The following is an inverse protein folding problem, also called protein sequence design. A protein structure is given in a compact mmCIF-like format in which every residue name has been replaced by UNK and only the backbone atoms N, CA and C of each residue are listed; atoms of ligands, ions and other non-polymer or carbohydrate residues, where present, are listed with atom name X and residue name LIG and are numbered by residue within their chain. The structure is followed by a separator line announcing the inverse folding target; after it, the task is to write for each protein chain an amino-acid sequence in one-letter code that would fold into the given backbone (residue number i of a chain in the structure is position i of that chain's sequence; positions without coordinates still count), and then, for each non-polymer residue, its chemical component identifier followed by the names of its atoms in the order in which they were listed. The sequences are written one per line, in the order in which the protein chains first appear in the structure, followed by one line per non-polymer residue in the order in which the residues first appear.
data_IF_083072814233
#
_entry.id   IF_083072814233
#
_cell.length_a   1.000
_cell.length_b   1.000
_cell.length_c   1.000
_cell.angle_alpha   90.00
_cell.angle_beta   90.00
_cell.angle_gamma   90.00
#
_symmetry.space_group_name_H-M   'P 1'
#
loop_
_entity.id
_entity.type
_entity.pdbx_description
1 polymer ?
#
# COMPACT_ATOMS: atom_id res chain seq x y z
N UNK A 1 32.84 -20.66 16.61
CA UNK A 1 31.16 -20.86 16.78
C UNK A 1 30.45 -20.13 17.43
N UNK A 2 31.03 -19.51 18.37
CA UNK A 2 29.94 -18.27 19.02
C UNK A 2 29.90 -17.20 18.16
N UNK A 3 30.70 -16.94 17.49
CA UNK A 3 30.79 -15.61 16.44
C UNK A 3 30.19 -15.44 15.22
N UNK A 4 29.55 -16.88 15.05
CA UNK A 4 28.92 -17.24 14.10
C UNK A 4 27.50 -16.93 13.63
N UNK A 5 27.23 -17.49 14.54
CA UNK A 5 25.48 -17.66 14.83
C UNK A 5 25.14 -15.87 15.64
N UNK A 6 26.13 -15.18 15.86
CA UNK A 6 25.38 -13.52 16.11
C UNK A 6 25.57 -13.18 14.72
N UNK A 7 26.37 -13.12 14.00
CA UNK A 7 26.15 -12.01 12.59
C UNK A 7 25.66 -12.96 11.40
N UNK A 8 25.22 -14.17 11.02
CA UNK A 8 24.52 -15.07 10.13
C UNK A 8 23.48 -15.46 10.37
N UNK A 9 22.79 -15.69 9.35
CA UNK A 9 21.46 -16.46 9.20
C UNK A 9 20.95 -17.62 9.51
N UNK A 10 20.64 -18.49 10.57
CA UNK A 10 20.96 -19.97 10.29
C UNK A 10 20.31 -20.78 8.87
N UNK A 11 19.01 -19.87 8.60
CA UNK A 11 18.21 -20.53 7.32
C UNK A 11 19.37 -20.60 5.68
N UNK A 12 19.72 -19.22 5.39
CA UNK A 12 19.83 -18.89 4.35
C UNK A 12 21.81 -18.89 4.71
N UNK A 13 22.42 -19.02 5.44
CA UNK A 13 23.62 -18.39 5.59
C UNK A 13 24.11 -17.21 5.04
N UNK A 14 23.48 -16.33 4.97
CA UNK A 14 23.93 -15.24 4.62
C UNK A 14 24.51 -13.90 5.76
N UNK A 15 25.19 -13.12 5.81
CA UNK A 15 25.15 -12.00 7.00
C UNK A 15 23.83 -11.42 6.85
N UNK A 16 23.35 -11.58 8.56
CA UNK A 16 22.19 -11.01 9.49
C UNK A 16 22.28 -9.78 9.40
N UNK A 17 20.50 -9.00 10.14
CA UNK A 17 20.29 -7.73 9.96
C UNK A 17 21.35 -7.34 10.90
N UNK A 18 22.20 -7.71 12.03
CA UNK A 18 23.39 -7.07 12.64
C UNK A 18 24.50 -6.48 12.28
N UNK A 19 24.82 -7.74 10.94
CA UNK A 19 26.24 -7.54 10.44
C UNK A 19 25.94 -6.76 9.39
N UNK A 20 25.02 -6.49 8.85
CA UNK A 20 25.01 -5.68 7.40
C UNK A 20 24.70 -3.74 7.93
N UNK A 21 23.57 -3.99 9.41
CA UNK A 21 23.78 -2.71 10.29
C UNK A 21 24.97 -1.95 10.80
N UNK A 22 26.27 -2.88 11.15
CA UNK A 22 27.44 -2.96 11.23
C UNK A 22 28.18 -2.31 10.33
N UNK A 23 28.16 -3.13 9.10
CA UNK A 23 28.60 -2.62 7.68
C UNK A 23 28.33 -1.05 6.97
N UNK A 24 27.17 -1.02 7.17
CA UNK A 24 26.84 0.25 6.70
C UNK A 24 27.24 1.10 7.97
N UNK A 25 26.98 1.41 8.96
CA UNK A 25 27.39 1.91 9.87
C UNK A 25 28.90 2.71 10.07
N UNK A 26 29.80 1.62 9.55
CA UNK A 26 31.30 1.98 9.01
C UNK A 26 31.23 2.55 7.96
N UNK A 27 30.71 2.64 6.49
CA UNK A 27 30.35 2.99 5.19
C UNK A 27 29.88 4.61 5.27
N UNK A 28 29.15 4.96 6.20
CA UNK A 28 28.19 5.80 6.33
C UNK A 28 29.90 7.10 7.29
N UNK A 29 30.56 6.18 8.17
CA UNK A 29 31.60 7.47 8.65
C UNK A 29 32.72 7.60 7.89
N UNK A 30 32.59 6.77 6.87
CA UNK A 30 33.91 6.61 5.87
C UNK A 30 33.54 7.59 4.85
N UNK A 31 32.10 7.98 4.76
CA UNK A 31 31.84 8.46 3.35
C UNK A 31 32.00 10.32 4.51
N UNK A 32 31.78 10.81 5.20
CA UNK A 32 31.48 11.39 6.01
C UNK A 32 33.00 12.07 6.27
N UNK A 33 34.26 11.00 6.97
CA UNK A 33 35.52 11.53 6.44
C UNK A 33 35.64 12.20 5.41
N UNK A 34 35.72 10.93 4.02
CA UNK A 34 36.33 11.77 2.91
C UNK A 34 35.59 12.90 2.67
N UNK A 35 34.51 13.31 3.02
CA UNK A 35 34.28 14.77 2.60
C UNK A 35 34.46 15.66 3.88
N UNK A 36 35.22 15.27 4.82
CA UNK A 36 35.63 16.05 5.24
C UNK A 36 37.22 16.51 5.06
N UNK A 37 38.18 15.78 4.31
CA UNK A 37 39.18 15.96 3.73
C UNK A 37 39.24 16.58 2.49
N UNK A 38 37.95 16.49 1.70
CA UNK A 38 38.37 17.40 0.02
C UNK A 38 37.90 18.50 0.27
N UNK A 39 38.07 19.09 2.28
CA UNK A 39 37.54 20.20 2.39
C UNK A 39 38.89 21.41 2.58
N UNK A 40 40.28 19.87 2.79
CA UNK A 40 41.09 20.60 3.70
C UNK A 40 42.51 20.59 2.64
N UNK A 41 42.43 20.24 1.30
CA UNK A 41 43.79 20.86 0.29
C UNK A 41 43.62 19.61 -0.93
N UNK A 42 44.58 20.72 -1.88
CA UNK A 42 44.14 19.89 -3.43
C UNK A 42 44.69 18.38 -3.64
N UNK A 43 44.49 17.49 -3.38
CA UNK A 43 44.84 16.38 -3.70
C UNK A 43 43.45 15.91 -4.04
N UNK A 44 43.78 14.90 -5.40
CA UNK A 44 42.17 14.20 -5.40
C UNK A 44 42.20 12.83 -4.58
N UNK A 45 40.92 13.34 -3.64
CA UNK A 45 40.32 12.18 -2.70
C UNK A 45 39.25 11.58 -3.36
N UNK A 46 39.04 10.50 -4.34
CA UNK A 46 38.11 9.59 -4.76
C UNK A 46 36.77 9.71 -4.16
N UNK A 47 35.56 10.50 -4.60
CA UNK A 47 34.45 10.58 -3.66
C UNK A 47 33.65 9.13 -4.15
N UNK A 48 33.85 8.64 -2.93
CA UNK A 48 32.86 6.90 -2.72
C UNK A 48 31.36 6.53 -2.19
N UNK A 49 30.76 6.31 -3.53
CA UNK A 49 29.66 6.13 -2.83
C UNK A 49 28.95 4.83 -2.50
N UNK A 50 28.17 4.34 -1.89
CA UNK A 50 27.32 3.02 -1.67
C UNK A 50 25.85 3.42 -1.91
N UNK A 51 25.13 2.02 -2.80
CA UNK A 51 24.22 1.54 -2.76
C UNK A 51 23.16 0.77 -1.64
N UNK A 52 22.42 1.20 -1.47
CA UNK A 52 21.39 0.03 -0.41
C UNK A 52 20.32 -0.56 -1.18
N UNK A 53 20.13 -1.98 -1.70
CA UNK A 53 19.05 -2.54 -1.88
C UNK A 53 18.30 -3.16 -0.76
N UNK A 54 16.86 -2.47 -0.73
CA UNK A 54 16.32 -3.33 -0.28
C UNK A 54 15.12 -4.15 -0.83
N UNK A 55 15.18 -5.73 -1.18
CA UNK A 55 14.22 -5.86 -1.67
C UNK A 55 13.45 -6.97 -0.79
N UNK A 56 12.04 -7.35 -1.15
CA UNK A 56 11.44 -8.17 -0.60
C UNK A 56 10.59 -8.83 -1.76
N UNK A 57 10.24 -10.16 -1.28
CA UNK A 57 9.25 -11.44 -2.27
C UNK A 57 8.03 -11.42 -2.02
N UNK A 58 7.25 -10.83 -3.42
CA UNK A 58 6.10 -10.47 -3.35
C UNK A 58 5.11 -11.74 -3.52
N UNK A 59 3.88 -11.67 -2.58
CA UNK A 59 3.24 -12.51 -1.91
C UNK A 59 3.79 -13.87 -1.37
N UNK A 60 5.20 -13.94 -1.18
CA UNK A 60 5.53 -15.47 -0.51
C UNK A 60 4.70 -15.48 0.63
N UNK A 61 3.74 -14.69 1.41
CA UNK A 61 3.25 -15.42 2.48
C UNK A 61 2.37 -16.49 2.20
N UNK A 62 1.76 -16.01 0.51
CA UNK A 62 0.48 -17.32 0.15
C UNK A 62 1.07 -18.53 -0.18
N UNK A 63 2.70 -18.48 -0.35
CA UNK A 63 3.17 -19.63 -0.27
C UNK A 63 3.32 -20.63 0.98
N UNK A 64 3.67 -19.61 1.98
CA UNK A 64 3.70 -20.46 3.15
C UNK A 64 2.11 -21.05 3.66
N UNK A 65 1.03 -20.23 3.12
CA UNK A 65 -0.08 -20.64 3.34
C UNK A 65 -0.75 -21.68 2.89
N UNK A 66 -0.39 -21.73 1.75
CA UNK A 66 -0.49 -22.92 0.91
C UNK A 66 0.03 -23.97 0.45
N UNK A 67 1.26 -23.99 0.92
CA UNK A 67 2.72 -25.17 0.77
C UNK A 67 3.45 -25.31 1.93
N UNK A 68 3.15 -24.91 3.26
CA UNK A 68 3.67 -24.97 4.39
C UNK A 68 5.45 -24.05 4.52
N UNK A 69 5.35 -23.93 5.34
CA UNK A 69 6.81 -23.48 6.03
C UNK A 69 8.00 -23.96 5.03
N UNK A 70 7.95 -25.32 6.00
CA UNK A 70 9.44 -26.10 4.88
C UNK A 70 9.61 -25.78 3.43
N UNK A 71 8.54 -25.66 2.63
CA UNK A 71 8.70 -25.12 1.21
C UNK A 71 8.74 -23.77 0.73
N UNK A 72 8.51 -22.94 1.76
CA UNK A 72 9.15 -21.36 1.87
C UNK A 72 10.31 -21.44 2.37
N UNK A 73 11.14 -22.56 3.12
CA UNK A 73 12.24 -22.26 3.53
C UNK A 73 13.31 -22.62 2.61
N UNK A 74 13.06 -23.52 1.46
CA UNK A 74 13.47 -23.91 0.38
C UNK A 74 13.95 -22.82 -0.48
N UNK A 75 12.45 -22.38 -0.73
CA UNK A 75 12.37 -20.83 -1.46
C UNK A 75 13.31 -19.92 -1.16
N UNK A 76 13.19 -19.61 0.23
CA UNK A 76 14.40 -18.77 0.94
C UNK A 76 15.70 -19.20 0.73
N UNK A 77 16.04 -20.08 0.57
CA UNK A 77 17.86 -20.79 0.36
C UNK A 77 17.90 -20.31 -1.15
N UNK A 78 17.14 -20.71 -2.35
CA UNK A 78 17.29 -20.55 -3.50
C UNK A 78 17.30 -19.11 -3.84
N UNK A 79 16.38 -18.62 -3.23
CA UNK A 79 16.16 -16.79 -3.34
C UNK A 79 18.00 -16.38 -3.12
N UNK A 80 18.13 -16.88 -1.79
CA UNK A 80 19.59 -16.40 -1.42
C UNK A 80 20.81 -16.69 -2.28
N UNK A 81 20.59 -18.30 -3.02
CA UNK A 81 21.71 -18.21 -3.82
C UNK A 81 21.69 -17.43 -4.98
N UNK A 82 20.89 -17.22 -5.74
CA UNK A 82 20.18 -16.53 -7.00
C UNK A 82 20.73 -15.07 -6.90
N UNK A 83 20.74 -14.26 -5.12
CA UNK A 83 21.07 -12.80 -5.22
C UNK A 83 22.85 -13.02 -5.20
N UNK A 84 23.18 -13.77 -4.54
CA UNK A 84 24.52 -14.29 -4.32
C UNK A 84 25.13 -13.70 -5.72
N UNK A 85 24.90 -15.26 -6.91
CA UNK A 85 25.29 -15.03 -7.71
C UNK A 85 24.65 -14.13 -8.84
N UNK A 86 24.10 -13.14 -8.68
CA UNK A 86 23.76 -11.97 -9.43
C UNK A 86 24.30 -10.66 -8.98
N UNK A 87 25.70 -10.36 -8.08
CA UNK A 87 26.04 -9.52 -7.77
C UNK A 87 27.68 -9.65 -7.62
N UNK A 88 28.91 -8.85 -7.54
CA UNK A 88 29.83 -9.01 -7.72
C UNK A 88 30.32 -8.87 -6.07
N UNK A 89 31.63 -9.84 -5.64
CA UNK A 89 32.17 -10.71 -4.65
C UNK A 89 32.24 -9.20 -3.41
N UNK A 90 32.53 -8.46 -3.89
CA UNK A 90 32.63 -7.00 -3.18
C UNK A 90 31.30 -6.86 -2.77
N UNK A 91 29.79 -6.92 -3.32
CA UNK A 91 28.91 -6.51 -2.90
C UNK A 91 28.52 -7.28 -1.77
N UNK A 92 27.53 -7.16 -0.44
CA UNK A 92 26.98 -8.13 0.54
C UNK A 92 25.79 -7.93 0.30
N UNK A 93 25.37 -9.64 0.19
CA UNK A 93 24.24 -9.71 0.19
C UNK A 93 23.29 -10.48 2.06
N UNK A 94 22.31 -9.60 2.24
CA UNK A 94 22.30 -9.91 3.31
C UNK A 94 20.38 -10.67 3.82
N UNK A 95 20.35 -11.43 4.47
CA UNK A 95 18.54 -11.37 4.83
C UNK A 95 18.56 -11.00 5.82
N UNK A 96 17.36 -9.74 6.19
CA UNK A 96 17.20 -8.85 6.65
C UNK A 96 15.76 -9.67 7.86
N UNK A 97 15.10 -10.67 7.41
CA UNK A 97 14.22 -11.00 8.28
C UNK A 97 13.24 -11.52 7.65
N UNK A 98 12.27 -12.68 7.57
CA UNK A 98 10.96 -13.37 7.18
C UNK A 98 11.96 -13.67 5.92
N UNK A 99 10.93 -12.61 4.82
CA UNK A 99 11.14 -12.67 3.33
C UNK A 99 11.37 -11.29 3.10
N UNK A 100 12.65 -10.70 3.61
CA UNK A 100 13.09 -9.37 3.44
C UNK A 100 14.80 -9.70 3.36
N UNK A 101 15.61 -9.64 2.14
CA UNK A 101 17.00 -9.74 1.79
C UNK A 101 17.63 -7.76 1.74
N UNK A 102 18.49 -7.44 1.84
CA UNK A 102 19.55 -6.57 1.58
C UNK A 102 20.75 -6.99 0.61
N UNK A 103 20.90 -6.08 -0.09
CA UNK A 103 22.10 -6.15 -1.10
C UNK A 103 22.91 -4.67 -0.61
N UNK A 104 24.08 -4.34 -0.28
CA UNK A 104 24.34 -3.35 -0.17
C UNK A 104 25.70 -3.49 -1.57
N UNK A 105 25.65 -2.54 -2.22
CA UNK A 105 26.60 -2.79 -3.48
C UNK A 105 27.98 -1.59 -3.10
N UNK A 106 28.96 -2.32 -3.02
CA UNK A 106 30.65 -1.32 -2.50
C UNK A 106 31.03 -0.35 -2.87
N UNK A 107 30.67 0.87 -3.35
CA UNK A 107 32.09 1.44 -3.38
C UNK A 107 32.47 2.01 -5.10
N UNK A 108 31.70 2.67 -5.43
CA UNK A 108 31.90 3.34 -6.38
C UNK A 108 32.48 4.91 -6.71
N UNK A 109 33.75 5.13 -7.52
CA UNK A 109 34.01 6.36 -7.44
C UNK A 109 32.88 7.11 -7.99
N UNK A 110 32.64 8.39 -7.84
CA UNK A 110 31.87 9.40 -8.44
C UNK A 110 31.99 10.52 -8.56
N UNK A 111 33.78 10.95 -8.27
CA UNK A 111 33.99 11.88 -8.53
C UNK A 111 34.10 12.67 -10.09
N UNK A 112 34.49 12.09 -11.10
CA UNK A 112 33.23 12.24 -12.21
C UNK A 112 32.13 12.20 -12.88
N UNK A 113 30.88 11.42 -12.07
CA UNK A 113 29.96 11.40 -12.60
C UNK A 113 29.34 10.74 -10.95
N UNK A 114 28.49 12.19 -10.88
CA UNK A 114 27.62 11.59 -9.37
C UNK A 114 26.59 10.73 -9.95
N UNK A 115 26.23 10.70 -10.76
CA UNK A 115 25.29 9.34 -10.97
C UNK A 115 25.78 7.89 -11.35
N UNK A 116 26.73 7.39 -11.12
CA UNK A 116 27.55 6.15 -11.45
C UNK A 116 27.12 5.40 -9.86
N UNK A 117 26.75 5.70 -9.22
CA UNK A 117 26.38 4.65 -8.25
C UNK A 117 24.89 4.24 -7.95
N UNK A 118 24.09 5.41 -8.75
CA UNK A 118 22.67 5.18 -8.38
C UNK A 118 22.64 4.15 -10.39
N UNK A 119 23.34 4.68 -11.64
CA UNK A 119 23.31 3.92 -12.88
C UNK A 119 23.58 2.73 -12.09
N UNK A 120 24.76 2.11 -11.45
CA UNK A 120 25.15 0.41 -11.18
C UNK A 120 24.11 0.18 -10.34
N UNK A 121 23.61 0.78 -9.40
CA UNK A 121 22.08 -0.03 -8.88
C UNK A 121 20.83 -0.54 -9.31
N UNK A 122 20.33 0.47 -10.22
CA UNK A 122 19.84 0.26 -11.59
C UNK A 122 19.98 -0.72 -12.20
N UNK A 123 21.22 -1.11 -12.84
CA UNK A 123 21.40 -1.87 -13.53
C UNK A 123 21.72 -3.32 -12.74
N UNK A 124 21.96 -3.21 -11.46
CA UNK A 124 21.61 -4.70 -10.32
C UNK A 124 20.45 -5.08 -10.27
N UNK A 125 19.88 -3.83 -9.87
CA UNK A 125 18.37 -3.90 -9.75
C UNK A 125 17.67 -4.70 -10.69
N UNK A 126 18.15 -4.26 -12.32
CA UNK A 126 17.33 -4.89 -13.46
C UNK A 126 17.52 -6.14 -13.74
N UNK A 127 18.87 -6.58 -13.29
CA UNK A 127 18.82 -7.67 -13.93
C UNK A 127 18.73 -8.89 -12.18
N UNK A 128 18.59 -8.29 -11.07
CA UNK A 128 18.18 -9.32 -10.38
C UNK A 128 16.35 -9.61 -10.69
N UNK A 129 15.96 -8.32 -10.89
CA UNK A 129 14.28 -8.79 -11.35
C UNK A 129 13.95 -9.71 -12.62
N UNK A 130 15.02 -10.03 -13.51
CA UNK A 130 15.34 -10.93 -14.56
C UNK A 130 15.54 -12.52 -13.68
N UNK A 131 16.41 -12.41 -13.14
CA UNK A 131 16.82 -14.13 -12.40
C UNK A 131 15.79 -14.36 -11.58
N UNK A 132 15.14 -13.39 -10.41
CA UNK A 132 14.41 -13.55 -9.66
C UNK A 132 13.07 -14.00 -10.32
N UNK A 133 12.75 -13.44 -11.29
CA UNK A 133 11.46 -13.95 -12.46
C UNK A 133 11.56 -15.13 -13.10
N UNK A 134 12.48 -16.01 -13.20
CA UNK A 134 13.00 -17.59 -13.68
C UNK A 134 12.20 -18.39 -11.89
N UNK A 135 11.79 -19.56 -13.05
CA UNK A 135 11.43 -20.23 -12.04
C UNK A 135 12.18 -20.97 -11.17
N UNK A 136 11.34 -21.19 -9.90
CA UNK A 136 12.45 -21.60 -9.06
C UNK A 136 11.80 -23.47 -8.97
N UNK A 137 12.74 -24.33 -8.64
CA UNK A 137 12.42 -25.56 -8.89
C UNK A 137 12.08 -26.37 -7.10
N UNK A 138 11.53 -26.68 -6.39
CA UNK A 138 11.45 -27.05 -4.84
C UNK A 138 10.90 -28.43 -4.91
N UNK A 139 11.64 -29.62 -5.01
CA UNK A 139 11.21 -30.89 -5.41
C UNK A 139 10.53 -31.14 -6.56
N UNK A 140 9.20 -30.96 -6.55
CA UNK A 140 8.38 -31.56 -7.58
C UNK A 140 7.90 -30.30 -8.12
N UNK A 141 7.80 -29.28 -7.46
CA UNK A 141 7.20 -28.11 -7.51
C UNK A 141 7.66 -27.36 -7.73
N UNK A 142 6.82 -26.03 -8.80
CA UNK A 142 7.28 -24.76 -9.98
C UNK A 142 6.88 -23.58 -9.35
N UNK A 143 7.33 -22.98 -8.76
CA UNK A 143 7.46 -21.75 -8.26
C UNK A 143 7.53 -20.23 -9.04
N UNK A 144 6.67 -19.27 -9.37
CA UNK A 144 6.69 -18.09 -9.94
C UNK A 144 6.89 -17.10 -8.71
N UNK A 145 7.98 -16.23 -8.49
CA UNK A 145 8.13 -15.26 -7.51
C UNK A 145 8.33 -13.84 -8.43
N UNK A 146 8.06 -13.03 -7.85
CA UNK A 146 8.63 -11.31 -7.88
C UNK A 146 9.10 -10.89 -6.94
N UNK A 147 10.00 -9.42 -7.25
CA UNK A 147 10.48 -9.17 -6.36
C UNK A 147 10.43 -7.57 -6.45
N UNK A 148 10.13 -6.90 -5.48
CA UNK A 148 10.16 -5.25 -4.88
C UNK A 148 11.01 -4.51 -4.26
N UNK A 149 11.46 -4.08 -5.00
CA UNK A 149 13.12 -3.75 -4.91
C UNK A 149 12.60 -1.90 -3.98
N UNK A 150 13.29 -1.65 -3.14
CA UNK A 150 14.21 -0.01 -2.72
C UNK A 150 15.19 0.18 -3.04
N UNK A 151 15.75 1.18 -3.56
CA UNK A 151 16.99 1.79 -3.55
C UNK A 151 17.27 2.96 -3.03
N UNK A 152 18.48 2.89 -1.80
CA UNK A 152 18.86 4.43 -1.82
C UNK A 152 20.22 4.51 -2.17
N UNK A 153 21.17 5.86 -2.08
CA UNK A 153 22.39 5.98 -2.22
C UNK A 153 22.69 6.10 -0.98
N UNK A 154 23.95 5.95 -0.33
CA UNK A 154 24.31 6.20 0.35
C UNK A 154 25.52 7.21 0.20
N UNK A 155 25.30 8.42 0.79
CA UNK A 155 26.44 9.05 0.51
C UNK A 155 26.70 10.15 1.66
N UNK A 156 27.71 11.62 1.63
CA UNK A 156 28.22 12.31 2.51
C UNK A 156 26.75 12.96 3.79
N UNK A 157 25.34 12.71 3.17
CA UNK A 157 24.44 13.44 3.37
C UNK A 157 23.93 12.32 4.55
N UNK A 158 24.13 11.43 4.39
CA UNK A 158 23.34 10.37 5.12
C UNK A 158 24.27 10.22 6.45
N UNK A 159 22.92 10.63 7.62
CA UNK A 159 23.28 10.68 9.20
C UNK A 159 23.26 9.86 9.41
N UNK A 160 22.46 8.60 9.88
CA UNK A 160 22.28 7.48 10.66
C UNK A 160 22.16 6.37 9.69
N UNK A 161 22.70 5.12 10.12
CA UNK A 161 22.03 4.24 10.12
C UNK A 161 20.57 3.37 9.51
N UNK A 162 20.25 3.84 10.32
CA UNK A 162 18.32 3.59 10.37
C UNK A 162 17.98 4.42 9.16
N UNK A 163 18.49 6.13 8.70
CA UNK A 163 17.96 6.51 7.68
C UNK A 163 18.16 5.62 6.18
N UNK A 164 19.80 5.14 6.46
CA UNK A 164 19.71 4.26 5.17
C UNK A 164 18.51 3.26 4.73
N UNK A 165 18.53 2.55 5.90
CA UNK A 165 17.56 0.86 6.23
C UNK A 165 16.05 1.56 5.47
N UNK A 166 15.66 2.88 5.94
CA UNK A 166 14.52 3.31 6.04
C UNK A 166 14.43 4.07 4.91
N UNK A 167 15.43 4.82 4.10
CA UNK A 167 14.78 5.09 2.88
C UNK A 167 14.82 4.04 1.56
N UNK A 168 15.91 3.02 1.88
CA UNK A 168 15.37 2.19 1.17
C UNK A 168 14.17 1.00 1.28
N UNK A 169 13.86 0.92 2.54
CA UNK A 169 12.34 0.26 3.04
C UNK A 169 11.08 0.90 2.17
N UNK A 170 10.78 2.63 2.51
CA UNK A 170 10.43 3.28 1.59
C UNK A 170 10.05 3.13 0.10
N UNK A 171 11.03 3.22 -0.50
CA UNK A 171 11.45 2.99 -2.25
C UNK A 171 10.93 1.72 -2.44
N UNK A 172 11.28 0.73 -1.76
CA UNK A 172 10.51 -0.91 -1.70
C UNK A 172 8.70 -0.88 -1.40
N UNK A 173 8.34 -0.10 -0.17
CA UNK A 173 7.03 -0.07 -0.39
C UNK A 173 6.33 0.92 -1.74
N UNK A 174 7.32 1.51 -2.14
CA UNK A 174 6.57 2.64 -3.31
C UNK A 174 6.74 1.34 -4.79
N UNK A 175 7.74 0.55 -4.65
CA UNK A 175 7.74 -0.49 -5.45
C UNK A 175 6.48 -1.33 -5.31
N UNK A 176 5.81 -2.03 -4.48
CA UNK A 176 4.84 -2.70 -3.99
C UNK A 176 3.67 -1.91 -4.48
N UNK A 177 3.68 -0.45 -3.87
CA UNK A 177 1.97 0.26 -4.31
C UNK A 177 2.38 0.54 -5.52
N UNK A 178 2.92 0.39 -6.30
CA UNK A 178 2.91 0.87 -7.94
C UNK A 178 2.85 -0.02 -8.85
N UNK A 179 2.25 -1.75 -7.95
CA UNK A 179 1.98 -2.38 -9.03
C UNK A 179 3.11 -3.90 -8.81
N UNK A 180 4.17 -3.33 -7.86
CA UNK A 180 5.27 -4.60 -7.77
C UNK A 180 6.07 -5.00 -8.92
N UNK A 181 6.68 -6.55 -9.15
CA UNK A 181 7.88 -6.38 -9.51
C UNK A 181 8.59 -5.53 -10.21
N UNK A 182 8.98 -4.70 -9.58
CA UNK A 182 10.11 -3.29 -9.85
C UNK A 182 10.85 -2.87 -8.68
N UNK A 183 11.38 -2.16 -9.50
CA UNK A 183 12.83 -1.24 -8.44
C UNK A 183 12.22 0.23 -8.28
N UNK A 184 12.43 0.81 -7.46
CA UNK A 184 11.97 2.38 -7.04
C UNK A 184 12.95 3.08 -6.07
N UNK A 185 13.32 3.76 -6.68
CA UNK A 185 14.57 5.18 -5.87
C UNK A 185 14.15 5.51 -5.32
N UNK A 186 14.59 5.94 -3.49
CA UNK A 186 14.22 6.59 -2.92
C UNK A 186 14.13 8.19 -3.40
N UNK A 187 13.35 9.20 -2.37
CA UNK A 187 13.09 10.47 -2.82
C UNK A 187 12.45 11.21 -2.15
N UNK A 188 12.80 12.11 -1.15
CA UNK A 188 12.14 13.00 0.05
C UNK A 188 10.94 12.86 -0.28
N UNK A 189 10.32 12.91 -1.10
CA UNK A 189 9.00 12.73 -1.57
C UNK A 189 8.09 12.01 -1.25
N UNK A 190 8.72 10.75 -1.57
CA UNK A 190 7.86 9.39 -0.84
C UNK A 190 7.58 9.40 0.69
N UNK A 191 8.68 9.75 1.86
CA UNK A 191 8.65 10.22 3.09
C UNK A 191 7.29 11.22 3.08
N UNK A 192 7.14 12.35 2.41
CA UNK A 192 6.20 13.16 3.09
C UNK A 192 4.92 12.73 2.30
N UNK A 193 4.94 11.60 1.44
CA UNK A 193 3.42 10.65 0.95
C UNK A 193 3.28 10.28 2.32
N UNK A 194 3.74 9.39 2.63
CA UNK A 194 4.02 8.52 4.36
C UNK A 194 3.50 9.37 4.85
N UNK A 195 3.98 10.31 5.80
CA UNK A 195 3.72 11.14 6.59
C UNK A 195 1.74 11.80 6.19
N UNK A 196 1.87 12.13 5.11
CA UNK A 196 0.91 12.63 4.49
C UNK A 196 -0.31 11.69 5.00
N UNK A 197 -0.28 10.42 4.36
CA UNK A 197 -1.00 9.21 4.27
C UNK A 197 -1.42 9.20 6.14
N UNK A 198 -0.58 8.63 6.70
CA UNK A 198 -0.83 8.69 8.60
C UNK A 198 -1.63 9.91 8.97
N UNK A 199 -1.47 11.26 8.63
CA UNK A 199 -2.01 12.34 9.18
C UNK A 199 -3.33 11.97 8.67
N UNK A 200 -3.60 11.82 7.33
CA UNK A 200 -4.89 11.48 6.61
C UNK A 200 -5.76 10.73 7.10
N UNK A 201 -5.11 9.56 7.71
CA UNK A 201 -6.05 8.55 8.17
C UNK A 201 -6.65 8.91 10.01
N UNK A 202 -5.50 9.22 10.12
CA UNK A 202 -5.68 10.01 11.95
C UNK A 202 -6.71 11.08 11.61
N UNK A 203 -6.68 11.98 10.96
CA UNK A 203 -7.92 13.25 10.51
C UNK A 203 -8.93 12.82 9.96
N UNK A 204 -9.26 10.97 8.95
CA UNK A 204 -10.66 10.49 8.89
C UNK A 204 -11.30 10.00 10.18
N UNK A 205 -10.86 9.61 10.90
CA UNK A 205 -10.96 9.39 12.10
C UNK A 205 -11.80 10.69 13.34
N UNK A 206 -11.06 11.59 13.23
CA UNK A 206 -11.57 12.59 13.81
C UNK A 206 -12.80 13.34 13.15
N UNK A 207 -12.17 13.42 11.52
CA UNK A 207 -13.41 14.01 10.64
C UNK A 207 -15.15 13.26 11.52
N UNK A 208 -14.87 11.71 11.33
CA UNK A 208 -16.47 11.47 11.55
C UNK A 208 -17.02 11.96 13.38
N UNK A 209 -16.26 12.19 13.78
CA UNK A 209 -16.36 12.54 15.37
C UNK A 209 -16.78 14.52 15.16
N UNK A 210 -16.06 15.06 14.50
CA UNK A 210 -16.03 16.85 13.94
C UNK A 210 -17.37 17.03 13.14
N UNK A 211 -17.77 16.15 12.64
CA UNK A 211 -18.76 16.26 11.34
C UNK A 211 -18.04 17.20 9.93
N UNK A 212 -16.79 16.54 10.00
CA UNK A 212 -16.47 17.40 8.76
C UNK A 212 -16.62 16.61 7.28
N UNK A 213 -17.27 15.14 7.25
CA UNK A 213 -17.81 14.73 6.07
C UNK A 213 -19.24 15.41 6.10
N UNK A 214 -19.94 15.32 4.90
CA UNK A 214 -20.68 16.27 4.42
C UNK A 214 -21.41 15.20 2.83
N UNK A 215 -22.71 15.15 3.16
CA UNK A 215 -23.36 14.62 1.65
C UNK A 215 -23.56 15.64 0.72
N UNK A 216 -23.04 15.85 -0.76
CA UNK A 216 -23.48 16.66 -1.80
C UNK A 216 -24.14 15.45 -2.21
N UNK A 217 -25.77 16.49 -3.35
CA UNK A 217 -26.26 15.07 -4.32
C UNK A 217 -26.47 15.57 -5.08
N UNK A 218 -26.00 14.78 -6.02
CA UNK A 218 -26.07 14.97 -7.81
C UNK A 218 -27.59 14.29 -8.29
N UNK A 219 -28.31 15.36 -8.68
CA UNK A 219 -30.03 14.94 -9.36
C UNK A 219 -29.51 14.29 -10.59
N UNK A 220 -30.52 13.29 -10.76
CA UNK A 220 -30.93 12.59 -11.79
C UNK A 220 -32.58 12.62 -12.34
N UNK A 221 -32.58 12.72 -13.63
CA UNK A 221 -33.40 13.26 -14.65
C UNK A 221 -33.86 12.07 -15.00
N UNK A 222 -35.49 11.54 -15.52
CA UNK A 222 -35.71 11.35 -17.03
C UNK A 222 -36.19 12.12 -17.93
N UNK A 223 -36.09 11.56 -18.97
CA UNK A 223 -36.29 12.12 -20.03
C UNK A 223 -37.37 13.08 -20.06
N UNK A 224 -38.38 13.07 -19.27
CA UNK A 224 -39.00 14.01 -19.26
C UNK A 224 -38.49 15.60 -18.29
N UNK A 225 -37.20 15.49 -18.08
CA UNK A 225 -36.52 16.45 -16.98
C UNK A 225 -36.98 16.47 -16.10
N UNK A 226 -37.96 15.52 -15.11
CA UNK A 226 -38.58 15.46 -13.88
C UNK A 226 -37.33 14.78 -13.24
N UNK A 227 -37.05 14.85 -11.58
CA UNK A 227 -35.79 14.35 -11.34
C UNK A 227 -37.05 13.21 -10.58
N UNK A 228 -35.55 12.29 -10.45
CA UNK A 228 -36.77 10.51 -9.96
C UNK A 228 -35.74 10.13 -9.18
N UNK A 229 -33.93 10.67 -8.70
CA UNK A 229 -33.42 10.28 -7.84
C UNK A 229 -32.13 11.50 -7.60
N UNK A 230 -31.29 11.19 -6.63
CA UNK A 230 -30.05 11.67 -6.64
C UNK A 230 -29.27 10.72 -6.16
N UNK A 231 -27.66 11.25 -6.46
CA UNK A 231 -26.67 10.51 -5.68
C UNK A 231 -25.97 11.27 -4.94
N UNK A 232 -25.91 11.08 -3.25
CA UNK A 232 -25.18 10.77 -2.26
C UNK A 232 -23.85 10.65 -2.59
N UNK A 233 -23.04 11.86 -3.10
CA UNK A 233 -21.84 12.30 -2.86
C UNK A 233 -21.02 12.98 -1.70
N UNK A 234 -20.19 11.66 -1.19
CA UNK A 234 -19.29 12.27 -0.14
C UNK A 234 -18.33 13.22 -0.20
N UNK A 235 -18.53 14.37 0.80
CA UNK A 235 -17.37 15.48 0.75
C UNK A 235 -16.57 15.40 1.94
N UNK A 236 -15.46 15.49 1.96
CA UNK A 236 -14.63 15.82 3.60
C UNK A 236 -14.36 17.27 3.33
N UNK A 237 -14.88 18.49 4.11
CA UNK A 237 -14.38 19.87 4.85
C UNK A 237 -13.36 19.86 5.81
N UNK A 238 -12.40 19.54 5.62
CA UNK A 238 -11.36 19.44 6.28
C UNK A 238 -11.56 21.11 6.60
N UNK A 239 -10.87 21.54 8.25
CA UNK A 239 -10.56 22.88 8.26
C UNK A 239 -9.64 23.42 8.11
N UNK A 240 -8.23 22.60 7.40
CA UNK A 240 -6.83 23.52 7.12
C UNK A 240 -6.92 23.06 5.85
N UNK A 241 -7.24 21.87 5.29
CA UNK A 241 -6.98 21.36 3.82
C UNK A 241 -7.80 22.29 2.89
N UNK A 242 -9.20 22.45 3.71
CA UNK A 242 -10.16 22.64 2.43
C UNK A 242 -11.04 21.17 2.38
N UNK A 243 -11.61 21.25 0.65
CA UNK A 243 -12.39 19.99 0.63
C UNK A 243 -11.42 18.83 0.05
N UNK A 244 -11.33 17.88 0.55
CA UNK A 244 -10.39 16.83 -0.13
C UNK A 244 -11.31 15.42 -0.98
N UNK A 245 -11.08 15.77 -1.55
CA UNK A 245 -11.35 15.11 -2.77
C UNK A 245 -11.63 12.97 -2.17
N UNK A 246 -12.62 13.07 -2.28
CA UNK A 246 -13.31 11.35 -2.69
C UNK A 246 -12.02 10.31 -3.02
N UNK A 247 -11.30 10.65 -4.59
CA UNK A 247 -10.88 10.30 -4.97
C UNK A 247 -8.97 9.98 -4.49
N UNK A 248 -8.82 11.07 -3.19
CA UNK A 248 -7.83 10.85 -2.02
C UNK A 248 -7.76 10.14 -0.84
N UNK A 249 -9.49 10.22 -0.41
CA UNK A 249 -9.15 9.73 0.68
C UNK A 249 -10.08 8.19 0.67
N UNK A 250 -11.00 7.78 -0.12
CA UNK A 250 -11.53 6.83 0.27
C UNK A 250 -10.70 5.56 0.07
N UNK A 251 -9.53 5.67 -1.25
CA UNK A 251 -8.85 4.27 -0.98
C UNK A 251 -7.89 4.20 0.28
N UNK A 252 -7.49 5.01 0.58
CA UNK A 252 -7.20 5.30 2.01
C UNK A 252 -7.87 4.50 3.09
N UNK A 253 -9.43 4.86 3.20
CA UNK A 253 -10.01 4.40 4.16
C UNK A 253 -10.57 3.13 3.88
N UNK A 254 -10.45 2.54 2.38
CA UNK A 254 -10.56 0.94 2.13
C UNK A 254 -9.55 0.52 2.48
N UNK A 255 -7.60 1.19 2.41
CA UNK A 255 -7.12 0.12 3.03
C UNK A 255 -6.76 0.11 4.52
N UNK A 256 -6.97 1.22 5.33
CA UNK A 256 -7.37 1.20 6.51
C UNK A 256 -8.95 0.51 7.58
N UNK A 257 -9.52 0.08 6.63
CA UNK A 257 -10.91 -0.49 6.84
C UNK A 257 -11.85 0.79 7.56
N UNK A 258 -11.55 2.09 7.57
CA UNK A 258 -11.94 3.50 7.90
C UNK A 258 -13.51 3.69 6.67
N UNK A 259 -13.28 2.57 5.70
CA UNK A 259 -14.85 3.11 4.73
C UNK A 259 -15.25 2.22 5.29
N UNK A 260 -15.88 1.90 6.47
CA UNK A 260 -16.89 0.80 7.24
C UNK A 260 -17.71 1.97 7.97
N UNK A 261 -16.96 2.66 8.85
CA UNK A 261 -17.66 3.51 10.13
C UNK A 261 -17.81 4.98 8.94
N UNK A 262 -17.03 5.50 7.97
CA UNK A 262 -17.50 5.87 6.87
C UNK A 262 -18.79 5.71 6.11
N UNK A 263 -18.80 4.41 5.82
CA UNK A 263 -19.78 4.28 4.84
C UNK A 263 -21.06 3.72 5.96
N UNK A 264 -21.12 3.41 7.25
CA UNK A 264 -22.34 3.62 7.99
C UNK A 264 -23.14 4.89 7.90
N UNK A 265 -22.14 6.14 8.49
CA UNK A 265 -21.96 7.32 8.31
C UNK A 265 -22.91 8.16 7.20
N UNK A 266 -22.67 7.64 5.88
CA UNK A 266 -23.04 7.77 4.86
C UNK A 266 -24.47 7.20 4.45
N UNK A 267 -24.87 5.84 4.76
CA UNK A 267 -25.82 5.40 4.87
C UNK A 267 -26.55 6.08 5.69
N UNK A 268 -26.35 6.41 6.85
CA UNK A 268 -27.60 7.09 8.26
C UNK A 268 -27.81 8.01 7.83
N UNK A 269 -27.23 9.17 7.10
CA UNK A 269 -27.07 10.50 6.44
C UNK A 269 -28.00 10.85 5.51
N UNK A 270 -27.66 9.81 4.66
CA UNK A 270 -28.58 9.15 3.25
C UNK A 270 -29.73 9.01 3.68
N UNK A 271 -30.33 8.29 4.65
CA UNK A 271 -31.11 8.33 5.52
C UNK A 271 -32.34 8.95 5.91
N UNK A 272 -31.85 9.98 6.73
CA UNK A 272 -32.16 11.14 7.36
C UNK A 272 -32.67 11.99 6.35
N UNK A 273 -31.91 12.24 5.27
CA UNK A 273 -32.32 12.95 4.14
C UNK A 273 -33.40 12.14 3.34
N UNK A 274 -33.70 11.46 3.08
CA UNK A 274 -34.97 10.69 2.76
C UNK A 274 -35.95 10.50 3.66
N UNK A 275 -35.71 10.45 5.02
CA UNK A 275 -36.57 11.01 5.72
C UNK A 275 -37.42 12.19 5.50
N UNK A 276 -36.68 13.15 5.47
CA UNK A 276 -37.43 14.57 5.61
C UNK A 276 -37.92 15.13 4.04
N UNK A 277 -37.04 14.52 3.00
CA UNK A 277 -37.99 14.50 1.31
C UNK A 277 -39.03 13.41 1.63
N UNK A 278 -39.06 12.69 2.36
CA UNK A 278 -40.62 12.17 2.32
C UNK A 278 -41.87 12.65 2.75
N UNK A 279 -41.24 14.17 3.50
CA UNK A 279 -42.39 14.95 4.01
C UNK A 279 -42.61 15.88 2.86
N UNK A 280 -41.98 16.19 2.14
CA UNK A 280 -42.26 17.02 1.07
C UNK A 280 -42.94 16.79 -0.26
N UNK A 281 -43.69 17.60 -0.55
CA UNK A 281 -44.64 16.66 -1.45
C UNK A 281 -44.10 16.45 -3.17
N UNK A 282 -42.97 17.28 -3.36
CA UNK A 282 -42.02 17.42 -4.72
C UNK A 282 -41.22 16.63 -4.83
N UNK A 283 -40.82 15.89 -3.20
CA UNK A 283 -39.98 15.30 -2.98
C UNK A 283 -39.60 13.92 -2.34
N UNK A 284 -40.88 13.67 -2.16
CA UNK A 284 -41.19 12.26 -1.22
C UNK A 284 -41.27 10.88 -2.28
N UNK A 285 -40.97 11.14 -3.40
CA UNK A 285 -40.74 9.96 -4.63
C UNK A 285 -39.58 9.98 -5.27
N UNK A 286 -38.89 11.26 -4.51
CA UNK A 286 -37.12 10.76 -5.21
C UNK A 286 -36.59 10.19 -4.41
N UNK A 287 -35.18 8.90 -5.05
CA UNK A 287 -34.57 8.07 -4.62
C UNK A 287 -33.59 8.78 -4.28
N UNK A 288 -32.37 8.05 -3.33
CA UNK A 288 -31.44 8.50 -2.92
C UNK A 288 -30.13 7.32 -3.31
N UNK A 289 -29.13 7.36 -4.79
CA UNK A 289 -28.20 5.95 -4.46
C UNK A 289 -27.11 6.99 -3.41
N UNK A 290 -26.53 5.47 -3.03
CA UNK A 290 -25.68 5.55 -2.29
C UNK A 290 -24.43 4.59 -2.51
N UNK A 291 -22.93 5.15 -2.97
CA UNK A 291 -21.67 4.04 -3.45
C UNK A 291 -21.64 3.51 -2.15
N UNK A 292 -21.32 1.95 -2.40
CA UNK A 292 -20.83 0.77 -1.07
C UNK A 292 -19.78 0.07 -1.50
N UNK A 293 -18.43 0.61 -0.55
CA UNK A 293 -17.39 -0.43 -0.86
C UNK A 293 -18.04 -1.86 -0.88
N UNK A 294 -16.23 -2.87 -1.75
CA UNK A 294 -16.42 -3.94 -1.58
C UNK A 294 -16.30 -4.30 0.29
N UNK A 295 -15.64 -3.92 0.66
CA UNK A 295 -14.90 -3.77 2.38
C UNK A 295 -16.53 -3.76 3.24
N UNK A 296 -17.14 -2.70 2.78
CA UNK A 296 -18.55 -2.75 3.63
C UNK A 296 -19.69 -3.99 3.37
N UNK A 297 -19.87 -4.02 2.05
CA UNK A 297 -20.87 -4.59 1.80
C UNK A 297 -20.06 -6.72 2.05
N UNK A 298 -19.36 -6.76 2.19
CA UNK A 298 -18.44 -7.95 2.76
C UNK A 298 -18.93 -7.97 4.45
N UNK A 299 -18.93 -7.08 5.39
CA UNK A 299 -19.41 -7.28 6.32
C UNK A 299 -20.51 -7.96 7.01
N UNK A 300 -20.64 -8.78 7.65
CA UNK A 300 -21.45 -10.17 7.89
C UNK A 300 -22.66 -9.19 8.15
N UNK A 301 -22.63 -8.24 9.54
CA UNK A 301 -23.37 -7.48 9.73
C UNK A 301 -24.21 -6.08 9.08
N UNK A 302 -23.48 -6.09 7.70
CA UNK A 302 -24.36 -5.25 7.10
C UNK A 302 -25.75 -4.48 6.76
N UNK A 303 -26.23 -5.93 6.45
CA UNK A 303 -28.02 -5.79 6.35
C UNK A 303 -28.65 -5.53 7.55
N UNK A 304 -28.28 -6.19 8.98
CA UNK A 304 -28.74 -5.51 9.74
C UNK A 304 -28.36 -4.36 10.62
N UNK A 305 -27.49 -3.74 10.10
CA UNK A 305 -27.01 -2.51 10.18
C UNK A 305 -28.23 -1.56 9.12
N UNK A 306 -27.97 -2.07 7.86
CA UNK A 306 -29.11 -1.29 6.90
C UNK A 306 -30.42 -1.21 7.93
N UNK A 307 -31.19 -2.15 8.26
CA UNK A 307 -32.00 -2.52 8.91
C UNK A 307 -31.95 -1.48 10.05
N UNK A 308 -31.79 -1.37 11.05
CA UNK A 308 -31.22 -0.35 12.43
C UNK A 308 -31.36 1.03 11.63
N UNK A 309 -30.35 1.45 10.68
CA UNK A 309 -30.39 2.52 10.71
C UNK A 309 -31.66 2.89 9.66
N UNK A 310 -32.54 2.04 8.92
CA UNK A 310 -33.95 2.40 8.07
C UNK A 310 -35.15 2.66 9.56
N UNK A 311 -35.37 1.87 10.35
CA UNK A 311 -35.96 1.67 11.31
C UNK A 311 -35.82 2.93 12.10
N UNK A 312 -34.20 3.54 12.18
CA UNK A 312 -33.93 4.52 13.09
C UNK A 312 -34.48 5.96 12.64
N UNK A 313 -33.81 6.04 11.40
CA UNK A 313 -34.69 7.22 10.39
C UNK A 313 -36.00 7.38 9.85
N UNK A 314 -36.66 6.23 10.37
CA UNK A 314 -38.07 6.38 9.28
C UNK A 314 -37.70 6.20 7.76
N UNK A 315 -36.73 5.96 7.10
CA UNK A 315 -36.62 6.43 5.44
C UNK A 315 -37.09 4.88 5.42
N UNK A 316 -38.37 5.32 4.04
CA UNK A 316 -38.68 4.04 3.20
C UNK A 316 -37.54 3.74 2.30
N UNK A 317 -37.62 1.70 2.70
CA UNK A 317 -36.25 1.31 2.01
C UNK A 317 -36.23 1.47 0.08
N UNK A 318 -37.41 1.91 -0.19
CA UNK A 318 -37.38 1.50 -1.57
C UNK A 318 -37.31 2.55 -1.96
N UNK A 319 -37.07 3.71 -1.34
CA UNK A 319 -36.47 5.13 -1.65
C UNK A 319 -34.71 5.08 -1.65
N UNK A 320 -34.24 4.13 -0.99
CA UNK A 320 -32.73 3.87 -1.20
C UNK A 320 -32.51 2.69 -1.91
N UNK A 321 -31.08 3.58 -2.55
CA UNK A 321 -30.54 2.27 -4.04
C UNK A 321 -29.04 2.50 -3.45
N UNK A 322 -28.69 1.08 -3.26
CA UNK A 322 -27.38 0.93 -3.31
C UNK A 322 -26.52 0.87 -4.65
N UNK A 323 -25.57 1.33 -4.78
CA UNK A 323 -24.45 1.18 -6.28
C UNK A 323 -23.30 0.43 -5.68
N UNK A 324 -23.16 -0.80 -6.80
CA UNK A 324 -22.20 -1.89 -6.19
C UNK A 324 -21.39 -1.81 -7.35
N UNK A 325 -20.14 -2.03 -7.34
CA UNK A 325 -19.47 -1.88 -8.48
C UNK A 325 -19.15 -3.61 -9.21
N UNK A 326 -18.92 -4.04 -10.52
CA UNK A 326 -19.18 -5.25 -10.77
C UNK A 326 -18.24 -5.97 -10.55
N UNK A 327 -16.91 -5.34 -9.64
CA UNK A 327 -15.20 -6.20 -9.17
C UNK A 327 -15.69 -7.08 -7.77
N UNK A 328 -16.98 -6.17 -6.78
CA UNK A 328 -17.87 -6.74 -5.99
C UNK A 328 -18.29 -7.85 -6.05
N UNK A 329 -19.03 -8.21 -7.60
CA UNK A 329 -19.68 -9.40 -7.52
C UNK A 329 -18.86 -10.67 -7.91
N UNK A 330 -17.71 -10.56 -8.14
CA UNK A 330 -16.82 -11.41 -8.66
C UNK A 330 -16.21 -12.45 -7.41
N UNK A 331 -15.96 -12.16 -6.12
CA UNK A 331 -15.20 -12.88 -5.05
C UNK A 331 -16.11 -13.56 -4.11
N UNK A 332 -17.40 -13.41 -3.46
CA UNK A 332 -18.44 -14.54 -3.27
C UNK A 332 -19.69 -14.26 -3.91
N UNK A 333 -20.04 -15.48 -4.57
CA UNK A 333 -20.97 -15.28 -4.88
C UNK A 333 -22.84 -15.80 -3.87
N UNK A 334 -21.96 -16.54 -3.64
CA UNK A 334 -23.41 -17.00 -2.62
C UNK A 334 -23.13 -16.25 -1.38
N UNK A 335 -22.96 -15.76 -0.95
CA UNK A 335 -22.63 -14.52 0.43
C UNK A 335 -23.32 -13.45 -0.17
N UNK A 336 -23.17 -12.59 -1.42
CA UNK A 336 -23.31 -11.65 -2.16
C UNK A 336 -24.72 -11.72 -1.94
N UNK A 337 -25.55 -12.94 -2.86
CA UNK A 337 -27.19 -13.46 -3.33
C UNK A 337 -27.70 -13.27 -2.11
N UNK A 338 -27.37 -13.96 -0.93
CA UNK A 338 -28.03 -13.80 0.34
C UNK A 338 -28.18 -12.00 0.65
N UNK A 339 -27.27 -11.41 0.94
CA UNK A 339 -27.21 -10.02 1.31
C UNK A 339 -28.44 -9.32 0.28
N UNK A 340 -28.49 -9.21 -0.68
CA UNK A 340 -28.88 -9.02 -1.78
C UNK A 340 -30.70 -9.20 -2.18
N UNK A 341 -30.57 -10.60 -1.58
CA UNK A 341 -32.26 -10.72 -1.26
C UNK A 341 -32.89 -10.84 0.29
N UNK A 342 -32.17 -10.49 1.03
CA UNK A 342 -31.89 -9.64 2.47
C UNK A 342 -32.65 -7.86 2.51
N UNK A 343 -31.66 -7.55 1.37
CA UNK A 343 -31.64 -6.04 1.27
C UNK A 343 -33.23 -5.62 0.73
N UNK A 344 -33.53 -6.76 -0.54
CA UNK A 344 -34.84 -6.05 -1.29
C UNK A 344 -35.75 -6.36 -0.14
N UNK A 345 -35.85 -7.31 0.97
CA UNK A 345 -36.89 -7.74 1.59
C UNK A 345 -37.26 -6.34 2.18
N UNK A 346 -36.16 -5.45 2.31
CA UNK A 346 -36.21 -4.49 3.09
C UNK A 346 -36.91 -3.25 2.46
N UNK A 347 -36.76 -3.60 1.01
CA UNK A 347 -37.48 -2.89 0.07
C UNK A 347 -36.36 -2.18 -0.56
N UNK A 348 -35.04 -2.32 -0.26
CA UNK A 348 -34.10 -2.09 -0.39
C UNK A 348 -33.42 -1.82 -1.98
N UNK A 349 -33.45 -0.67 -2.94
CA UNK A 349 -33.02 -0.90 -4.31
C UNK A 349 -31.21 -1.45 -4.34
N UNK A 350 -31.16 -1.98 -5.27
CA UNK A 350 -29.57 -2.54 -6.00
C UNK A 350 -29.28 -2.24 -7.12
N UNK A 351 -28.71 -1.16 -7.75
CA UNK A 351 -28.01 -0.76 -9.24
C UNK A 351 -26.44 -1.33 -8.99
N UNK A 352 -25.88 -1.87 -10.12
CA UNK A 352 -24.51 -1.82 -10.64
C UNK A 352 -24.18 -0.94 -11.34
N UNK A 353 -22.67 -0.30 -10.78
CA UNK A 353 -22.32 0.67 -11.47
C UNK A 353 -20.91 0.42 -12.07
N UNK A 354 -20.33 1.22 -12.64
CA UNK A 354 -18.96 1.09 -13.85
C UNK A 354 -19.03 -0.30 -14.62
N UNK A 355 -20.11 -0.29 -14.89
CA UNK A 355 -20.62 -1.69 -16.11
C UNK A 355 -20.09 -1.53 -17.52
N UNK A 356 -18.88 -2.49 -17.94
CA UNK A 356 -18.43 -2.33 -19.05
C UNK A 356 -17.32 -3.09 -19.02
#
# INVERSE_FOLDING_TARGET
MINQLSFYDPLTCLPNRKMISEKVARLINEAQRASEEVNVGGHYTPLIRHALLFIDLDHFKNINDSKGYSVGDKLLQEVALRLVDAVRKTDIVSRFGGDEFIILLEGVDVSLDPGRALYRAKKVSSFLNEVLSRTFEIGDDYFYISTSIGITEIDDSTVEVFDAFKHAELAMYEAKSSGRNRYCFYSPQMQEKIMQRVNLEASMRDALLKEEFVLHYQPQFDHGGRMRGAEALIRWMHPEQGVISPAHFIPLAEESKLIIPIGEWVVREACQTLALWQQEASLQYVKISVNVSALQFSQDDFVDLVQVILEETGARGNLLQFELTESMLINDKTNILKKMHALKKLGVLLSLDDFG
#
